data_IF_352852011333
#
_entry.id   IF_352852011333
#
_cell.length_a   1.000
_cell.length_b   1.000
_cell.length_c   1.000
_cell.angle_alpha   90.00
_cell.angle_beta   90.00
_cell.angle_gamma   90.00
#
_symmetry.space_group_name_H-M   'P 1'
#
loop_
_entity.id
_entity.type
_entity.pdbx_description
1 polymer ?
#
# COMPACT_ATOMS: atom_id res chain seq x y z
N UNK A 1 8.59 18.01 5.60
CA UNK A 1 9.26 17.53 4.83
C UNK A 1 9.15 15.80 4.23
N UNK A 2 8.80 14.86 5.74
CA UNK A 2 8.27 13.31 4.69
C UNK A 2 7.33 13.69 4.07
N UNK A 3 6.27 14.39 4.82
CA UNK A 3 4.83 14.02 3.98
C UNK A 3 5.44 14.23 1.83
N UNK A 4 6.00 15.44 1.97
CA UNK A 4 6.36 15.79 0.65
C UNK A 4 7.24 14.64 0.11
N UNK A 5 7.84 13.80 0.68
CA UNK A 5 8.91 12.85 0.14
C UNK A 5 7.57 11.25 0.16
N UNK A 6 7.07 11.60 1.34
CA UNK A 6 5.96 10.05 0.90
C UNK A 6 4.68 10.47 -0.01
N UNK A 7 4.45 11.84 -0.17
CA UNK A 7 3.59 12.01 -1.71
C UNK A 7 4.41 11.78 -2.70
N UNK A 8 5.59 12.54 -3.21
CA UNK A 8 6.84 11.97 -4.15
C UNK A 8 6.84 10.63 -4.71
N UNK A 9 6.79 9.65 -3.09
CA UNK A 9 7.18 8.31 -3.74
C UNK A 9 6.03 7.63 -3.79
N UNK A 10 5.37 7.84 -3.53
CA UNK A 10 3.73 7.60 -4.20
C UNK A 10 3.70 7.67 -5.45
N UNK A 11 3.49 8.75 -5.57
CA UNK A 11 3.46 9.54 -7.61
C UNK A 11 4.39 8.35 -8.08
N UNK A 12 5.59 8.45 -7.82
CA UNK A 12 6.53 7.52 -8.63
C UNK A 12 6.41 6.14 -8.65
N UNK A 13 5.38 5.86 -8.09
CA UNK A 13 4.90 4.25 -7.45
C UNK A 13 4.19 4.02 -8.58
N UNK A 14 3.04 5.25 -8.60
CA UNK A 14 1.69 5.00 -9.53
C UNK A 14 2.41 5.00 -10.95
N UNK A 15 3.59 5.76 -11.16
CA UNK A 15 3.73 6.60 -12.65
C UNK A 15 4.64 5.13 -12.91
N UNK A 16 5.63 4.67 -11.98
CA UNK A 16 6.44 2.90 -12.60
C UNK A 16 4.90 2.11 -12.69
N UNK A 17 3.97 1.79 -12.37
CA UNK A 17 2.78 0.95 -12.49
C UNK A 17 2.28 0.98 -13.60
N UNK A 18 2.16 2.46 -14.27
CA UNK A 18 1.37 2.83 -15.34
C UNK A 18 2.29 2.58 -16.26
N UNK A 19 3.72 2.63 -16.14
CA UNK A 19 4.34 2.97 -17.28
C UNK A 19 4.78 1.17 -17.48
N UNK A 20 4.46 -0.20 -16.64
CA UNK A 20 5.33 -0.99 -16.40
C UNK A 20 3.50 -2.40 -17.43
N UNK A 21 2.55 -1.79 -16.99
CA UNK A 21 1.09 -2.28 -17.28
C UNK A 21 0.16 -1.11 -17.26
N UNK A 22 -0.09 -0.80 -19.05
CA UNK A 22 -1.18 0.70 -18.80
C UNK A 22 -2.62 0.07 -18.79
N UNK A 23 -3.18 -1.19 -18.52
CA UNK A 23 -4.36 -1.85 -17.92
C UNK A 23 -4.35 -0.80 -16.25
N UNK A 24 -3.25 -0.87 -15.71
CA UNK A 24 -3.23 -0.54 -14.50
C UNK A 24 -4.19 1.31 -14.41
N UNK A 25 -4.01 1.97 -15.26
CA UNK A 25 -4.80 2.94 -15.89
C UNK A 25 -6.35 3.02 -14.84
N UNK A 26 -7.09 2.01 -14.98
CA UNK A 26 -8.54 2.08 -14.65
C UNK A 26 -8.01 1.77 -13.17
N UNK A 27 -7.13 1.56 -12.29
CA UNK A 27 -7.02 1.14 -11.18
C UNK A 27 -6.05 2.48 -10.34
N UNK A 28 -5.54 3.26 -10.66
CA UNK A 28 -5.19 4.32 -10.98
C UNK A 28 -5.81 5.61 -11.47
N UNK A 29 -6.90 6.46 -10.82
CA UNK A 29 -7.80 6.83 -11.32
C UNK A 29 -7.36 8.52 -10.12
N UNK A 30 -7.45 9.66 -10.93
CA UNK A 30 -7.72 10.62 -10.06
C UNK A 30 -5.92 11.41 -10.27
N UNK A 31 -6.50 12.40 -9.91
CA UNK A 31 -4.78 13.38 -9.10
C UNK A 31 -4.73 13.16 -8.10
N UNK A 32 -5.25 13.04 -7.32
CA UNK A 32 -5.03 13.14 -5.61
C UNK A 32 -4.67 11.67 -4.82
N UNK A 33 -3.76 11.61 -3.97
CA UNK A 33 -3.46 10.35 -3.46
C UNK A 33 -4.58 9.27 -2.96
N UNK A 34 -5.85 10.30 -2.30
CA UNK A 34 -6.50 9.82 -1.39
C UNK A 34 -7.59 8.61 -2.65
N UNK A 35 -7.67 9.23 -3.45
CA UNK A 35 -8.28 8.53 -4.75
C UNK A 35 -7.94 7.30 -5.28
N UNK A 36 -6.48 6.69 -4.91
CA UNK A 36 -5.82 5.63 -4.68
C UNK A 36 -5.68 4.84 -3.87
N UNK A 37 -6.21 5.63 -2.67
CA UNK A 37 -5.70 4.97 -1.24
C UNK A 37 -6.01 3.38 -0.72
N UNK A 38 -7.29 2.82 -1.51
CA UNK A 38 -7.34 1.74 -1.40
C UNK A 38 -7.05 0.09 -2.27
N UNK A 39 -6.29 1.01 -3.74
CA UNK A 39 -5.14 0.34 -4.00
C UNK A 39 -4.12 0.25 -3.72
N UNK A 40 -3.12 1.55 -2.71
CA UNK A 40 -2.36 1.33 -2.13
C UNK A 40 -2.26 0.47 -0.73
N UNK A 41 -3.24 0.54 -0.48
CA UNK A 41 -4.07 -0.17 0.76
C UNK A 41 -3.60 -1.59 0.44
N UNK A 42 -4.34 -1.91 -0.76
CA UNK A 42 -4.09 -3.87 -1.29
C UNK A 42 -2.92 -3.92 -1.30
N UNK A 43 -1.83 -3.42 -2.80
CA UNK A 43 -0.48 -3.71 -3.00
C UNK A 43 0.24 -3.83 -1.43
N UNK A 44 0.37 -2.82 -0.53
CA UNK A 44 1.14 -2.86 0.50
C UNK A 44 0.61 -4.43 1.72
N UNK A 45 -0.83 -4.66 1.49
CA UNK A 45 -0.99 -6.02 1.86
C UNK A 45 -0.71 -6.87 1.44
N UNK A 46 -0.60 -7.15 -0.18
CA UNK A 46 0.24 -8.17 -0.79
C UNK A 46 1.54 -8.35 -0.32
N UNK A 47 2.11 -7.21 -0.30
CA UNK A 47 3.65 -7.49 -0.44
C UNK A 47 3.95 -8.02 1.02
N UNK A 48 2.99 -7.52 2.43
CA UNK A 48 3.45 -7.83 3.71
C UNK A 48 2.97 -9.59 3.83
N UNK A 49 2.15 -10.00 2.83
CA UNK A 49 1.58 -11.30 3.34
C UNK A 49 2.19 -12.13 2.52
N UNK A 50 2.59 -11.64 1.12
CA UNK A 50 4.14 -12.23 0.39
C UNK A 50 5.13 -12.86 1.56
N UNK A 51 5.81 -11.44 2.12
CA UNK A 51 7.17 -11.58 3.00
C UNK A 51 6.86 -12.79 3.99
N UNK A 52 5.24 -12.43 4.86
CA UNK A 52 5.00 -13.44 6.00
C UNK A 52 5.30 -15.14 5.10
N UNK A 53 4.45 -15.32 4.04
CA UNK A 53 4.53 -16.61 3.98
C UNK A 53 6.03 -17.00 3.30
N UNK A 54 6.75 -16.29 3.11
CA UNK A 54 8.42 -16.28 2.49
C UNK A 54 9.19 -15.27 2.95
N UNK A 55 10.04 -15.92 4.23
CA UNK A 55 10.93 -15.58 5.06
C UNK A 55 11.95 -14.90 4.17
N UNK A 56 12.38 -15.46 3.33
CA UNK A 56 14.13 -15.42 2.60
C UNK A 56 14.22 -14.35 1.23
N UNK A 57 12.42 -14.07 0.86
CA UNK A 57 12.37 -13.12 -0.07
C UNK A 57 12.54 -11.42 0.74
N UNK A 58 12.60 -10.90 -0.26
CA UNK A 58 12.83 -9.05 -0.06
C UNK A 58 13.48 -8.53 1.34
N UNK A 59 14.76 -9.42 1.93
CA UNK A 59 15.68 -8.82 2.82
C UNK A 59 16.06 -8.01 3.29
N UNK A 60 16.18 -6.86 1.95
CA UNK A 60 16.46 -5.83 2.54
C UNK A 60 15.38 -3.99 1.74
N UNK A 61 14.51 -4.89 1.17
CA UNK A 61 13.47 -4.28 0.67
C UNK A 61 12.13 -3.99 1.45
N UNK A 62 11.73 -5.00 2.79
CA UNK A 62 10.48 -5.24 3.25
C UNK A 62 10.97 -4.04 4.73
N UNK A 63 11.93 -4.05 4.99
CA UNK A 63 12.51 -2.83 5.97
C UNK A 63 12.21 -1.67 5.57
N UNK A 64 12.36 -1.57 4.23
CA UNK A 64 12.22 -0.09 3.55
C UNK A 64 10.48 0.11 3.47
N UNK A 65 9.81 -0.96 2.91
CA UNK A 65 7.95 -0.75 2.90
C UNK A 65 8.16 -0.69 4.73
N UNK A 66 8.38 -1.45 5.28
CA UNK A 66 7.92 -1.28 6.42
C UNK A 66 7.59 0.44 7.29
N UNK A 67 9.48 0.92 6.76
CA UNK A 67 9.52 2.37 7.37
C UNK A 67 8.53 3.30 6.62
N UNK A 68 8.47 3.11 5.40
CA UNK A 68 7.67 3.90 4.33
C UNK A 68 6.18 3.81 4.73
N UNK A 69 5.43 2.84 5.72
CA UNK A 69 4.07 2.68 6.25
C UNK A 69 3.67 3.01 7.25
N UNK A 70 5.08 3.24 8.15
CA UNK A 70 5.46 3.62 9.54
C UNK A 70 4.94 5.05 9.55
N UNK A 71 5.56 5.99 8.44
CA UNK A 71 5.51 7.23 8.66
C UNK A 71 4.53 7.11 7.81
N UNK A 72 3.44 6.75 6.83
CA UNK A 72 2.78 6.73 6.26
C UNK A 72 1.18 6.45 7.53
N UNK A 73 1.42 5.75 8.45
CA UNK A 73 0.41 5.90 9.56
C UNK A 73 0.53 6.72 10.56
N UNK A 74 1.07 7.85 10.87
CA UNK A 74 1.42 8.51 11.32
C UNK A 74 -0.30 9.93 11.13
N UNK A 75 -0.55 9.93 12.40
CA UNK A 75 -2.44 10.38 12.37
C UNK A 75 -2.13 12.06 12.02
N UNK A 76 -1.29 12.83 11.57
CA UNK A 76 -1.09 14.17 11.23
C UNK A 76 -1.02 13.88 9.25
N UNK A 77 -0.39 12.82 8.99
CA UNK A 77 -0.19 11.91 7.77
C UNK A 77 -1.55 11.56 7.39
N UNK A 78 -2.59 10.75 8.18
CA UNK A 78 -3.53 10.08 7.61
C UNK A 78 -4.73 11.43 7.37
N UNK A 79 -4.27 12.47 8.17
CA UNK A 79 -5.84 13.53 8.28
C UNK A 79 -5.12 14.36 6.92
N UNK A 80 -4.16 14.62 6.89
CA UNK A 80 -3.40 15.28 6.11
C UNK A 80 -4.33 14.64 4.33
N UNK A 81 -3.74 13.16 4.18
CA UNK A 81 -3.39 12.89 2.95
C UNK A 81 -5.01 12.38 2.94
N UNK A 82 -6.11 12.28 3.60
CA UNK A 82 -7.54 11.89 3.69
C UNK A 82 -7.70 10.83 3.30
N UNK A 83 -6.59 9.76 3.99
CA UNK A 83 -6.93 8.40 3.59
C UNK A 83 -6.06 7.24 4.80
N UNK A 84 -6.30 6.23 4.79
CA UNK A 84 -5.92 5.15 5.47
C UNK A 84 -4.96 4.23 4.28
N UNK A 85 -3.89 4.15 4.47
CA UNK A 85 -3.01 2.98 3.59
C UNK A 85 -2.70 1.64 3.91
N UNK A 86 -2.87 1.12 5.23
CA UNK A 86 -2.72 -0.05 5.86
C UNK A 86 -3.97 -0.56 6.61
N UNK A 87 -4.24 -1.66 5.57
CA UNK A 87 -5.35 -2.69 5.94
C UNK A 87 -5.02 -3.97 6.49
N UNK A 88 -6.15 -4.09 7.37
CA UNK A 88 -5.42 -6.10 8.07
C UNK A 88 -4.80 -6.58 7.12
N UNK A 89 -4.14 -7.86 7.12
CA UNK A 89 -3.32 -8.68 6.71
C UNK A 89 -4.45 -9.84 6.05
N UNK A 90 -4.80 -10.10 4.94
CA UNK A 90 -5.64 -11.26 4.83
C UNK A 90 -5.50 -12.39 4.99
N UNK A 91 -5.94 -13.69 5.55
CA UNK A 91 -5.70 -14.75 5.97
C UNK A 91 -7.01 -15.27 6.20
N UNK A 92 -6.33 -17.18 6.16
CA UNK A 92 -7.08 -18.39 5.90
C UNK A 92 -8.47 -18.15 6.78
N UNK A 93 -8.08 -17.92 7.78
CA UNK A 93 -8.88 -17.71 9.14
C UNK A 93 -10.11 -16.61 8.84
N UNK A 94 -9.40 -15.20 8.37
CA UNK A 94 -10.61 -14.39 8.32
C UNK A 94 -11.64 -14.74 7.11
N UNK A 95 -11.02 -15.61 6.08
CA UNK A 95 -12.02 -15.68 4.53
C UNK A 95 -13.10 -16.75 5.29
N UNK A 96 -12.41 -17.91 5.91
CA UNK A 96 -13.60 -18.74 6.78
C UNK A 96 -14.34 -18.10 7.58
N UNK A 97 -14.44 -17.32 8.44
CA UNK A 97 -15.13 -16.16 9.39
C UNK A 97 -16.16 -15.65 8.77
N UNK A 98 -15.76 -15.10 7.11
CA UNK A 98 -16.42 -13.84 6.77
C UNK A 98 -17.84 -15.26 5.61
N UNK A 99 -16.63 -16.98 5.29
CA UNK A 99 -17.95 -17.68 4.97
C UNK A 99 -18.77 -18.28 5.68
N UNK A 100 -18.78 -18.37 6.99
CA UNK A 100 -19.55 -18.95 7.74
C UNK A 100 -20.86 -18.08 8.28
N UNK A 101 -20.61 -16.48 8.20
CA UNK A 101 -21.33 -15.60 8.54
C UNK A 101 -22.95 -15.08 7.65
#
# INVERSE_FOLDING_TARGET
>A
RIKAQLVDTFAVLSGLMLAVRPQSRKLIQGRELADNAAWFERIFEVGRRHKIMNPDTMRSSYGKLMHLLQDAALPDICRTMGADFIGSVQTVAAELEDLDA
#
